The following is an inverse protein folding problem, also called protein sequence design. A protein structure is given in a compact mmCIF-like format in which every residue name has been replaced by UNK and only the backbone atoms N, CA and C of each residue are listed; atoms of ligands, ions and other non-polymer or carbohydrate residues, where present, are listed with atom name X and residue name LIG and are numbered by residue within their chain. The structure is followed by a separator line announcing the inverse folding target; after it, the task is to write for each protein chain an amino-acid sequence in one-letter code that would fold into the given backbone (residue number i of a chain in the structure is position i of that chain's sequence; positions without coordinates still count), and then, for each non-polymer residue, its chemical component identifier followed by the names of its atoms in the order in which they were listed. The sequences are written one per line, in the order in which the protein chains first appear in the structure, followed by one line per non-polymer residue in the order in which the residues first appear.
data_IF_722205433908
#
_entry.id   IF_722205433908
#
_cell.length_a   1.000
_cell.length_b   1.000
_cell.length_c   1.000
_cell.angle_alpha   90.00
_cell.angle_beta   90.00
_cell.angle_gamma   90.00
#
_symmetry.space_group_name_H-M   'P 1'
#
loop_
_entity.id
_entity.type
_entity.pdbx_description
1 polymer ?
#
# COMPACT_ATOMS: atom_id res chain seq x y z
N UNK A 1 -19.47 -8.44 -10.98
CA UNK A 1 -19.10 -8.13 -9.79
C UNK A 1 -17.87 -7.64 -9.62
N UNK A 2 -17.89 -6.39 -9.07
CA UNK A 2 -16.81 -5.13 -8.69
C UNK A 2 -16.01 -6.36 -7.50
N UNK A 3 -14.55 -6.31 -7.82
CA UNK A 3 -14.17 -6.36 -6.74
C UNK A 3 -13.78 -5.37 -5.61
N UNK A 4 -13.27 -6.06 -4.69
CA UNK A 4 -12.56 -5.14 -3.49
C UNK A 4 -11.47 -5.26 -3.08
N UNK A 5 -10.55 -3.96 -3.37
CA UNK A 5 -9.24 -3.93 -2.81
C UNK A 5 -8.90 -2.99 -1.68
N UNK A 6 -8.14 -3.42 -0.88
CA UNK A 6 -7.59 -2.74 0.06
C UNK A 6 -6.05 -2.10 -0.74
N UNK A 7 -5.80 -0.71 -0.65
CA UNK A 7 -4.66 -0.51 -1.10
C UNK A 7 -3.72 -0.12 -0.19
N UNK A 8 -2.55 -0.26 0.07
CA UNK A 8 -1.95 0.28 1.22
C UNK A 8 -0.78 1.25 1.02
N UNK A 9 -0.86 2.48 1.17
CA UNK A 9 0.80 3.48 1.00
C UNK A 9 1.75 2.75 1.92
N UNK A 10 2.76 2.36 1.76
CA UNK A 10 4.23 1.83 2.61
C UNK A 10 4.04 3.10 3.16
N UNK A 11 4.75 2.17 4.57
CA UNK A 11 5.35 3.26 5.80
C UNK A 11 4.60 4.65 5.74
N UNK A 12 4.91 5.64 6.97
CA UNK A 12 4.02 6.28 7.65
C UNK A 12 4.03 7.29 8.66
N UNK A 13 3.54 8.18 9.34
CA UNK A 13 4.06 8.52 10.09
C UNK A 13 5.17 8.46 10.94
N UNK A 14 5.84 7.52 11.76
CA UNK A 14 7.41 8.15 12.28
C UNK A 14 8.19 6.91 11.55
N UNK A 15 7.70 5.99 10.47
CA UNK A 15 8.24 5.65 9.53
C UNK A 15 8.61 6.24 8.35
N UNK A 16 9.21 6.81 8.05
CA UNK A 16 9.40 7.56 6.49
C UNK A 16 9.65 6.44 5.55
N UNK A 17 10.13 5.48 5.80
CA UNK A 17 10.68 4.63 4.74
C UNK A 17 11.89 5.09 4.13
N UNK A 18 12.25 5.33 2.91
CA UNK A 18 13.60 5.15 2.34
C UNK A 18 12.84 7.25 2.09
N UNK A 19 14.58 7.06 2.23
CA UNK A 19 15.05 9.14 2.23
C UNK A 19 15.78 9.20 1.39
N UNK A 20 15.79 10.05 0.13
CA UNK A 20 16.52 10.72 -0.56
C UNK A 20 16.10 11.54 -0.71
N UNK A 21 16.82 12.53 -1.05
CA UNK A 21 17.31 14.05 -1.23
C UNK A 21 15.77 14.82 -0.80
N UNK A 22 16.02 14.57 0.70
CA UNK A 22 14.62 15.25 1.10
C UNK A 22 13.41 14.55 1.01
N UNK A 23 13.17 13.36 0.48
CA UNK A 23 12.04 13.11 -0.30
C UNK A 23 11.82 11.79 0.80
N UNK A 24 11.00 11.92 1.38
CA UNK A 24 10.06 10.50 1.96
C UNK A 24 9.62 9.43 1.76
N UNK A 25 9.98 8.04 1.56
CA UNK A 25 9.22 7.66 0.76
C UNK A 25 7.85 7.05 1.14
N UNK A 26 6.94 7.89 2.54
CA UNK A 26 6.28 7.58 2.63
C UNK A 26 5.02 8.31 2.28
N UNK A 27 6.01 9.82 1.68
CA UNK A 27 4.67 10.71 1.46
C UNK A 27 4.73 10.21 -0.50
N UNK A 28 5.45 10.06 -1.17
CA UNK A 28 5.45 9.51 -2.40
C UNK A 28 4.76 8.30 -2.60
N UNK A 29 4.77 7.51 -2.00
CA UNK A 29 3.75 6.19 -1.68
C UNK A 29 2.46 6.71 -1.30
N UNK A 30 1.72 7.61 -0.75
CA UNK A 30 0.64 8.45 0.10
C UNK A 30 0.10 8.85 -1.40
N UNK A 31 0.77 9.75 -1.92
CA UNK A 31 0.82 10.33 -3.21
C UNK A 31 0.01 9.23 -4.14
N UNK A 32 1.15 8.24 -4.55
CA UNK A 32 0.74 7.63 -6.04
C UNK A 32 -0.48 6.77 -5.50
N UNK A 33 -0.38 5.81 -4.17
CA UNK A 33 -1.93 5.09 -3.74
C UNK A 33 -3.13 5.64 -3.92
N UNK A 34 -3.28 7.29 -3.16
CA UNK A 34 -4.53 8.18 -3.44
C UNK A 34 -4.70 8.52 -5.45
N UNK A 35 -3.93 8.24 -6.04
CA UNK A 35 -4.15 8.19 -7.19
C UNK A 35 -4.69 6.69 -7.97
N UNK A 36 -3.43 5.79 -7.65
CA UNK A 36 -4.42 4.39 -8.25
C UNK A 36 -5.22 4.65 -8.16
N UNK A 37 -6.04 4.56 -6.75
CA UNK A 37 -7.49 4.41 -6.10
C UNK A 37 -8.47 4.93 -6.41
N UNK A 38 -8.17 6.33 -7.08
CA UNK A 38 -8.80 7.58 -7.44
C UNK A 38 -9.17 6.91 -8.84
N UNK A 39 -8.74 5.98 -9.51
CA UNK A 39 -8.59 5.52 -10.78
C UNK A 39 -9.53 4.34 -11.00
N UNK A 40 -9.50 3.36 -10.22
CA UNK A 40 -9.91 2.48 -9.95
C UNK A 40 -11.20 2.49 -9.45
N UNK A 41 -11.33 3.45 -8.29
CA UNK A 41 -12.86 3.82 -8.09
C UNK A 41 -13.56 4.55 -9.20
N UNK A 42 -13.34 5.09 -10.16
CA UNK A 42 -13.30 5.51 -11.38
C UNK A 42 -14.14 4.38 -12.57
N UNK A 43 -13.23 3.23 -12.10
CA UNK A 43 -13.35 2.08 -12.85
C UNK A 43 -14.46 1.15 -12.33
N UNK A 44 -15.03 1.69 -11.20
CA UNK A 44 -16.29 0.74 -10.48
C UNK A 44 -15.91 -0.37 -9.15
N UNK A 45 -14.55 -0.22 -8.88
CA UNK A 45 -13.82 -0.95 -7.81
C UNK A 45 -14.15 -0.26 -6.62
N UNK A 46 -14.12 -1.30 -6.05
CA UNK A 46 -14.51 -0.97 -4.53
C UNK A 46 -12.70 -0.84 -3.77
N UNK A 47 -12.66 0.64 -3.45
CA UNK A 47 -11.21 0.54 -2.59
C UNK A 47 -11.56 1.00 -1.33
N UNK A 48 -10.58 0.52 -0.66
CA UNK A 48 -10.46 0.96 0.79
C UNK A 48 -9.13 1.20 0.83
N UNK A 49 -8.57 1.63 1.94
CA UNK A 49 -7.17 2.19 2.01
C UNK A 49 -6.72 1.84 3.61
N UNK A 50 -5.76 1.16 3.71
CA UNK A 50 -4.81 1.46 5.36
C UNK A 50 -4.72 3.00 6.07
N UNK A 51 -4.32 3.53 4.96
CA UNK A 51 -4.01 5.21 5.51
C UNK A 51 -4.37 5.83 4.07
N UNK A 52 -5.38 6.94 4.64
CA UNK A 52 -5.02 8.27 3.96
C UNK A 52 -4.52 10.02 4.27
N UNK A 53 -3.67 9.39 5.39
CA UNK A 53 -3.27 10.43 5.73
C UNK A 53 -1.45 9.86 6.47
N UNK A 54 -0.78 10.95 6.74
CA UNK A 54 0.61 10.42 7.12
C UNK A 54 0.32 10.04 8.79
N UNK A 55 -0.22 8.85 8.86
CA UNK A 55 -0.31 8.04 10.23
C UNK A 55 0.87 6.46 10.11
N UNK A 56 1.02 5.92 11.15
CA UNK A 56 1.71 4.71 11.18
C UNK A 56 0.87 3.44 11.66
N UNK A 57 0.91 2.59 11.02
CA UNK A 57 0.64 0.98 11.15
C UNK A 57 1.45 0.30 11.01
N UNK A 58 2.17 -0.87 11.72
CA UNK A 58 2.44 -2.18 11.77
C UNK A 58 1.72 -3.10 10.23
N UNK A 59 2.63 -3.86 9.68
CA UNK A 59 2.13 -4.62 8.53
C UNK A 59 1.24 -5.45 9.38
N UNK A 60 1.13 -5.81 10.87
CA UNK A 60 0.33 -6.79 11.18
C UNK A 60 -1.22 -5.85 11.51
N UNK A 61 -0.75 -4.82 11.65
CA UNK A 61 -2.44 -3.74 11.99
C UNK A 61 -2.86 -3.57 10.60
N UNK A 62 -2.36 -3.65 9.58
CA UNK A 62 -2.56 -3.20 8.23
C UNK A 62 -3.09 -4.76 7.58
N UNK A 63 -2.53 -5.94 7.87
CA UNK A 63 -3.15 -7.20 7.13
C UNK A 63 -4.44 -7.34 8.29
N UNK A 64 -4.55 -7.32 9.75
CA UNK A 64 -5.99 -7.17 10.09
C UNK A 64 -6.49 -6.85 9.60
N UNK A 65 -6.35 -5.38 9.31
CA UNK A 65 -7.88 -4.41 8.74
C UNK A 65 -7.82 -4.81 7.23
N UNK A 66 -7.07 -5.65 6.34
CA UNK A 66 -7.57 -5.82 5.29
C UNK A 66 -8.53 -7.11 5.63
N UNK A 67 -8.19 -7.97 6.47
CA UNK A 67 -8.84 -9.09 6.82
C UNK A 67 -10.37 -8.92 7.10
N UNK A 68 -10.47 -7.81 8.05
CA UNK A 68 -11.55 -7.63 8.80
C UNK A 68 -12.64 -6.79 7.91
N UNK A 69 -12.12 -6.19 6.86
CA UNK A 69 -12.63 -5.70 5.63
C UNK A 69 -13.27 -6.52 4.60
N UNK A 70 -12.75 -7.37 4.28
CA UNK A 70 -13.34 -8.59 3.30
C UNK A 70 -13.00 -8.33 2.22
N UNK A 71 -11.96 -7.79 1.67
CA UNK A 71 -11.49 -7.13 0.30
C UNK A 71 -11.02 -8.38 0.10
N UNK A 72 -10.83 -8.49 -1.76
CA UNK A 72 -10.73 -9.59 -2.40
C UNK A 72 -8.60 -9.32 -2.32
N UNK A 73 -8.51 -8.45 -2.48
CA UNK A 73 -6.75 -8.42 -2.72
C UNK A 73 -6.45 -7.03 -1.76
N UNK A 74 -5.25 -7.16 -1.38
CA UNK A 74 -4.43 -6.27 -0.72
C UNK A 74 -3.39 -5.80 -1.64
N UNK A 75 -2.96 -4.55 -1.72
CA UNK A 75 -1.68 -4.25 -2.62
C UNK A 75 -1.08 -3.01 -1.88
N UNK A 76 0.34 -3.44 -1.64
CA UNK A 76 0.86 -2.86 -1.01
C UNK A 76 1.95 -1.91 -2.16
N UNK A 77 1.74 -0.51 -1.83
CA UNK A 77 2.50 0.40 -2.72
C UNK A 77 4.09 1.18 -2.25
N UNK A 78 5.31 1.39 -2.62
CA UNK A 78 6.17 1.00 -2.08
C UNK A 78 7.39 1.98 -3.39
N UNK A 79 7.97 2.96 -2.60
CA UNK A 79 8.73 3.89 -4.18
C UNK A 79 10.07 3.02 -3.67
N UNK A 80 10.68 2.61 -4.27
CA UNK A 80 12.34 1.98 -4.40
C UNK A 80 13.01 2.82 -4.76
N UNK A 81 14.40 3.24 -3.58
CA UNK A 81 15.04 3.87 -3.61
C UNK A 81 16.64 3.02 -3.53
N UNK A 82 17.18 3.25 -4.68
CA UNK A 82 18.47 2.54 -4.28
C UNK A 82 19.37 3.46 -4.49
N UNK A 83 20.96 3.31 -3.72
CA UNK A 83 22.03 4.19 -3.36
C UNK A 83 22.67 4.54 -4.90
N UNK A 84 22.68 4.07 -5.45
CA UNK A 84 23.62 4.40 -6.79
C UNK A 84 22.33 5.16 -7.49
N UNK A 85 23.08 6.35 -7.67
CA UNK A 85 22.34 6.92 -8.51
C UNK A 85 22.01 6.71 -10.03
N UNK A 86 21.38 7.52 -10.82
CA UNK A 86 20.49 6.84 -12.38
C UNK A 86 19.97 5.71 -12.32
N UNK A 87 19.61 4.76 -11.21
CA UNK A 87 18.94 4.00 -11.03
C UNK A 87 17.28 4.72 -10.96
N UNK A 88 16.50 3.78 -11.88
CA UNK A 88 15.27 3.48 -11.45
C UNK A 88 14.78 4.06 -10.16
N UNK A 89 14.07 5.01 -9.43
CA UNK A 89 13.72 5.30 -8.27
C UNK A 89 11.90 4.32 -8.43
N UNK A 90 11.90 3.21 -8.62
CA UNK A 90 10.62 2.51 -9.01
C UNK A 90 10.11 2.53 -8.07
N UNK A 91 8.28 2.07 -8.62
CA UNK A 91 7.31 1.98 -8.09
C UNK A 91 7.55 0.72 -7.72
N UNK A 92 7.62 -0.03 -6.49
CA UNK A 92 7.51 -1.34 -6.69
C UNK A 92 5.85 -2.16 -5.38
N UNK A 93 5.17 -2.45 -6.09
CA UNK A 93 3.93 -2.96 -5.89
C UNK A 93 3.70 -4.24 -5.56
N UNK A 94 3.49 -4.90 -3.96
CA UNK A 94 3.38 -5.92 -3.73
C UNK A 94 1.80 -6.47 -3.78
N UNK A 95 1.71 -7.55 -4.69
CA UNK A 95 0.08 -7.92 -4.50
C UNK A 95 -0.15 -9.17 -3.37
N UNK A 96 -1.24 -9.18 -3.21
CA UNK A 96 -1.61 -10.51 -2.25
C UNK A 96 -3.13 -10.60 -2.33
N UNK A 97 -2.81 -12.24 -2.95
CA UNK A 97 -4.38 -12.92 -2.47
C UNK A 97 -4.69 -13.03 -1.01
N UNK A 98 -6.06 -12.37 -0.79
CA UNK A 98 -6.56 -12.18 0.74
C UNK A 98 -6.70 -13.81 1.62
N UNK A 99 -7.30 -14.59 0.16
CA UNK A 99 -7.43 -16.04 0.40
C UNK A 99 -6.00 -16.50 0.96
N UNK A 100 -5.07 -16.65 0.39
CA UNK A 100 -3.75 -17.09 1.15
C UNK A 100 -3.31 -16.15 2.33
N UNK A 101 -3.55 -15.50 2.09
CA UNK A 101 -3.37 -14.31 3.66
C UNK A 101 -3.90 -14.75 4.19
N UNK A 102 -5.33 -15.12 4.39
CA UNK A 102 -6.17 -15.55 5.43
C UNK A 102 -5.53 -16.95 6.08
N UNK A 103 -5.16 -17.77 5.23
CA UNK A 103 -4.73 -19.29 5.70
C UNK A 103 -3.15 -19.58 6.20
N UNK A 104 -2.60 -17.86 5.47
CA UNK A 104 -1.47 -18.26 6.66
C UNK A 104 -1.63 -17.25 7.96
N UNK A 105 -2.61 -16.22 7.89
CA UNK A 105 -2.22 -16.09 9.83
C UNK A 105 -3.28 -17.31 10.61
N UNK A 106 -4.13 -17.97 9.36
CA UNK A 106 -4.37 -19.02 10.34
C UNK A 106 -4.09 -20.19 11.31
N UNK A 107 -3.10 -20.31 10.67
CA UNK A 107 -1.85 -20.62 10.80
C UNK A 107 -0.82 -20.62 12.22
#
# INVERSE_FOLDING_TARGET
MPYSIMLDAGHGGRDPGAVYNGRQEKDDALRLTLAVGEILQNNGIDVQYTRTTDVYQTPYEKAMEANNAGVDFFISIHRNSYPTDNEVSGVETLVYDLSGLKYQMAQ
#
